data_IF_592160237596
#
_entry.id   IF_592160237596
#
_cell.length_a   1.000
_cell.length_b   1.000
_cell.length_c   1.000
_cell.angle_alpha   90.00
_cell.angle_beta   90.00
_cell.angle_gamma   90.00
#
_symmetry.space_group_name_H-M   'P 1'
#
loop_
_entity.id
_entity.type
_entity.pdbx_description
1 polymer ?
#
# COMPACT_ATOMS: atom_id res chain seq x y z
N UNK A 1 -22.67 -31.59 25.18
CA UNK A 1 -21.39 -31.31 24.32
C UNK A 1 -22.16 -30.29 24.29
N UNK A 2 -22.05 -29.09 24.44
CA UNK A 2 -22.42 -27.47 23.49
C UNK A 2 -21.15 -26.65 23.37
N UNK A 3 -21.30 -26.29 22.13
CA UNK A 3 -19.91 -25.58 21.54
C UNK A 3 -20.14 -24.55 21.58
N UNK A 4 -19.20 -23.87 22.47
CA UNK A 4 -19.08 -22.76 22.78
C UNK A 4 -18.92 -21.49 21.42
N UNK A 5 -20.13 -20.71 20.69
CA UNK A 5 -20.00 -20.18 19.66
C UNK A 5 -19.08 -18.44 20.25
N UNK A 6 -18.07 -18.51 20.52
CA UNK A 6 -16.96 -17.38 20.70
C UNK A 6 -17.52 -16.06 19.86
N UNK A 7 -18.37 -15.23 19.76
CA UNK A 7 -18.98 -14.20 19.79
C UNK A 7 -17.64 -13.56 19.07
N UNK A 8 -18.13 -12.77 17.69
CA UNK A 8 -16.53 -12.04 17.04
C UNK A 8 -16.41 -10.72 17.64
N UNK A 9 -17.02 -10.51 18.81
CA UNK A 9 -16.65 -8.95 19.61
C UNK A 9 -15.38 -9.86 20.34
N UNK A 10 -15.54 -10.87 20.88
CA UNK A 10 -14.04 -11.02 21.65
C UNK A 10 -13.42 -11.97 21.27
N UNK A 11 -13.20 -11.96 19.84
CA UNK A 11 -12.15 -12.69 19.35
C UNK A 11 -11.15 -11.38 19.03
N UNK A 12 -11.94 -9.83 18.19
CA UNK A 12 -11.27 -9.24 18.01
C UNK A 12 -10.83 -8.50 19.23
N UNK A 13 -11.25 -8.46 20.71
CA UNK A 13 -10.73 -7.90 22.26
C UNK A 13 -9.58 -8.80 22.30
N UNK A 14 -8.97 -10.18 21.52
CA UNK A 14 -8.32 -11.26 21.87
C UNK A 14 -7.21 -10.90 20.90
N UNK A 15 -7.79 -10.45 20.00
CA UNK A 15 -6.74 -9.96 18.49
C UNK A 15 -5.69 -8.50 19.30
N UNK A 16 -6.57 -7.38 19.93
CA UNK A 16 -6.02 -6.51 20.93
C UNK A 16 -5.39 -6.29 21.53
N UNK A 17 -5.78 -7.31 22.32
CA UNK A 17 -5.23 -7.70 23.94
C UNK A 17 -4.10 -8.57 23.86
N UNK A 18 -3.97 -9.59 22.49
CA UNK A 18 -2.67 -10.17 22.26
C UNK A 18 -1.27 -9.56 21.36
N UNK A 19 -2.20 -8.53 20.58
CA UNK A 19 -0.81 -7.82 19.83
C UNK A 19 -0.23 -6.96 20.89
N UNK A 20 -1.00 -6.28 21.74
CA UNK A 20 -0.88 -5.22 23.23
C UNK A 20 0.64 -5.74 23.78
N UNK A 21 0.65 -7.49 24.33
CA UNK A 21 2.07 -7.73 24.78
C UNK A 21 2.83 -8.44 24.30
N UNK A 22 3.00 -8.48 23.29
CA UNK A 22 3.86 -9.08 22.87
C UNK A 22 4.89 -7.65 22.14
N UNK A 23 4.85 -6.42 22.40
CA UNK A 23 5.48 -5.33 22.31
C UNK A 23 5.83 -4.61 23.02
N UNK A 24 5.61 -5.02 24.52
CA UNK A 24 6.19 -4.37 26.17
C UNK A 24 7.17 -5.36 26.70
N UNK A 25 7.69 -6.43 25.85
CA UNK A 25 8.69 -6.70 26.84
C UNK A 25 10.22 -6.32 26.08
N UNK A 26 10.72 -5.12 26.26
CA UNK A 26 12.35 -5.16 26.09
C UNK A 26 12.97 -4.56 25.22
N UNK A 27 12.13 -2.99 24.78
CA UNK A 27 13.07 -2.51 24.49
C UNK A 27 13.60 -1.09 25.07
N UNK A 28 13.88 -1.00 26.06
CA UNK A 28 14.26 0.37 26.55
C UNK A 28 15.12 1.68 25.39
N UNK A 29 15.00 2.44 25.10
CA UNK A 29 15.10 3.75 24.23
C UNK A 29 15.17 3.33 22.86
N UNK A 30 13.92 2.86 21.68
CA UNK A 30 13.89 3.64 20.88
C UNK A 30 12.54 4.70 20.16
N UNK A 31 12.48 5.82 21.38
CA UNK A 31 11.62 6.58 21.12
C UNK A 31 12.18 7.12 19.92
N UNK A 32 11.78 6.81 18.55
CA UNK A 32 12.21 8.10 17.70
C UNK A 32 11.20 9.34 17.84
N UNK A 33 12.11 9.82 18.60
CA UNK A 33 11.36 11.50 18.54
C UNK A 33 10.48 12.26 17.39
N UNK A 34 9.02 12.09 17.80
CA UNK A 34 8.38 13.11 17.39
C UNK A 34 8.99 14.17 16.60
N UNK A 35 9.51 14.32 15.45
CA UNK A 35 9.92 15.90 14.78
C UNK A 35 8.25 16.76 14.92
N UNK A 36 8.46 17.83 14.89
CA UNK A 36 7.38 18.56 15.03
C UNK A 36 7.05 19.06 13.32
N UNK A 37 6.13 18.69 13.21
CA UNK A 37 5.37 19.15 11.60
C UNK A 37 5.72 19.91 11.24
N UNK A 38 5.97 21.53 11.87
CA UNK A 38 6.48 22.97 11.27
C UNK A 38 7.72 22.89 10.77
N UNK A 39 8.18 21.76 11.46
CA UNK A 39 9.86 21.89 10.51
C UNK A 39 10.44 21.36 9.77
N UNK A 40 9.33 20.17 9.40
CA UNK A 40 9.47 19.10 7.99
C UNK A 40 9.60 19.87 6.73
N UNK A 41 10.63 20.88 6.28
CA UNK A 41 10.56 21.01 4.97
C UNK A 41 10.93 19.91 3.72
N UNK A 42 11.38 18.96 4.32
CA UNK A 42 11.22 17.88 3.08
C UNK A 42 11.57 16.33 3.82
N UNK A 43 10.69 15.33 3.25
CA UNK A 43 10.50 14.34 3.84
C UNK A 43 10.84 13.07 2.79
N UNK A 44 12.25 12.28 2.92
CA UNK A 44 12.54 11.65 2.54
C UNK A 44 12.47 9.73 2.66
N UNK A 45 12.34 8.88 1.99
CA UNK A 45 11.17 7.94 2.10
C UNK A 45 12.25 6.64 1.33
N UNK A 46 12.41 5.86 2.18
CA UNK A 46 13.40 4.47 1.10
C UNK A 46 12.29 3.69 1.42
N UNK A 47 11.84 3.13 -0.13
CA UNK A 47 10.17 2.35 -0.06
C UNK A 47 10.82 1.24 -0.61
N UNK A 48 10.47 -0.33 0.06
CA UNK A 48 10.51 -1.32 -0.52
C UNK A 48 9.04 -1.83 -0.66
N UNK A 49 8.58 -2.20 -1.70
CA UNK A 49 7.25 -2.80 -1.48
C UNK A 49 7.33 -4.72 -2.27
N UNK A 50 6.80 -5.48 -1.68
CA UNK A 50 7.23 -7.10 -1.75
C UNK A 50 5.80 -7.48 -1.87
N UNK A 51 5.23 -7.88 -3.20
CA UNK A 51 4.04 -8.98 -3.62
C UNK A 51 4.58 -10.29 -3.66
N UNK A 52 3.67 -11.25 -2.90
CA UNK A 52 3.60 -12.44 -3.27
C UNK A 52 2.77 -13.24 -3.93
N UNK A 53 2.84 -14.34 -4.53
CA UNK A 53 2.12 -14.38 -5.29
C UNK A 53 1.22 -16.20 -4.14
N UNK A 54 0.46 -16.17 -3.65
CA UNK A 54 -0.33 -16.72 -2.31
C UNK A 54 -1.34 -18.21 -3.31
N UNK A 55 -1.86 -17.64 -4.37
CA UNK A 55 -2.89 -18.93 -5.16
C UNK A 55 -2.54 -18.18 -6.30
N UNK A 56 -2.24 -19.30 -7.56
CA UNK A 56 -1.89 -19.77 -8.79
C UNK A 56 -2.45 -20.16 -9.75
N UNK A 57 -3.57 -19.73 -10.23
CA UNK A 57 -3.67 -20.61 -11.47
C UNK A 57 -3.27 -21.51 -12.33
N UNK A 58 -3.37 -22.51 -12.42
CA UNK A 58 -2.49 -23.42 -13.49
C UNK A 58 -3.73 -22.87 -14.95
N UNK A 59 -2.47 -22.95 -15.88
CA UNK A 59 -2.79 -22.96 -17.69
C UNK A 59 -3.63 -21.70 -17.54
N UNK A 60 -3.54 -20.69 -16.81
CA UNK A 60 -4.36 -18.89 -17.24
C UNK A 60 -2.94 -17.99 -17.30
N UNK A 61 -3.37 -17.14 -18.17
CA UNK A 61 -2.59 -15.85 -18.40
C UNK A 61 -2.92 -15.26 -16.57
N UNK A 62 -1.63 -14.89 -16.35
CA UNK A 62 -2.19 -13.44 -14.59
C UNK A 62 -1.63 -12.54 -15.32
N UNK A 63 -1.75 -11.23 -15.10
CA UNK A 63 -1.30 -10.19 -15.45
C UNK A 63 -1.76 -9.58 -14.16
N UNK A 64 -0.57 -8.97 -13.76
CA UNK A 64 -0.14 -7.34 -12.26
C UNK A 64 0.23 -6.43 -13.19
N UNK A 65 -0.35 -5.48 -12.29
CA UNK A 65 -0.19 -3.83 -12.24
C UNK A 65 0.12 -3.63 -10.93
N UNK A 66 1.74 -2.85 -11.14
CA UNK A 66 2.32 -2.50 -10.16
C UNK A 66 2.56 -1.13 -10.50
N UNK A 67 1.45 -0.36 -9.97
CA UNK A 67 2.20 1.41 -9.60
C UNK A 67 3.05 2.19 -9.19
N UNK A 68 3.80 2.71 -10.21
CA UNK A 68 4.99 3.45 -9.66
C UNK A 68 4.56 4.75 -9.20
N UNK A 69 4.63 5.52 -8.09
CA UNK A 69 4.17 7.11 -7.78
C UNK A 69 4.52 7.66 -9.01
N UNK A 70 4.05 8.70 -8.82
CA UNK A 70 4.43 9.65 -9.46
C UNK A 70 5.57 10.78 -9.49
N UNK A 71 6.18 11.66 -10.27
CA UNK A 71 6.85 12.55 -9.62
C UNK A 71 6.06 13.62 -10.28
N UNK A 72 6.23 14.43 -9.58
CA UNK A 72 5.29 16.19 -9.92
C UNK A 72 7.00 17.47 -9.10
N UNK A 73 6.04 18.39 -9.49
CA UNK A 73 6.54 19.56 -8.52
C UNK A 73 7.29 19.41 -6.55
N UNK A 74 6.08 18.72 -6.22
CA UNK A 74 6.45 18.53 -4.86
C UNK A 74 7.32 16.75 -4.55
N UNK A 75 7.28 16.25 -5.93
CA UNK A 75 7.66 14.63 -5.35
C UNK A 75 8.69 14.61 -6.27
N UNK A 76 9.68 13.64 -5.78
CA UNK A 76 10.77 13.26 -6.31
C UNK A 76 11.29 11.78 -6.07
N UNK A 77 10.69 11.25 -7.20
CA UNK A 77 11.22 9.92 -7.22
C UNK A 77 12.50 8.89 -7.69
N UNK A 78 13.38 8.25 -7.29
CA UNK A 78 14.57 8.58 -7.51
C UNK A 78 14.68 6.75 -7.07
N UNK A 79 16.07 5.85 -8.29
CA UNK A 79 16.36 4.88 -7.53
C UNK A 79 14.92 3.63 -7.66
N UNK A 80 14.41 4.17 -8.90
CA UNK A 80 13.36 2.87 -9.19
C UNK A 80 13.89 1.76 -9.50
N UNK A 81 13.76 0.29 -8.82
CA UNK A 81 13.81 -0.49 -9.50
C UNK A 81 12.83 -2.21 -9.09
N UNK A 82 12.63 -2.60 -9.98
CA UNK A 82 12.12 -4.03 -9.94
C UNK A 82 12.60 -4.95 -10.44
N UNK A 83 12.57 -6.31 -8.90
CA UNK A 83 13.02 -7.40 -8.80
C UNK A 83 12.11 -8.16 -8.78
N UNK A 84 12.30 -8.93 -10.48
CA UNK A 84 11.35 -10.18 -10.14
C UNK A 84 12.27 -11.21 -11.25
N UNK A 85 11.47 -12.29 -10.99
CA UNK A 85 12.11 -13.26 -12.46
C UNK A 85 10.76 -13.31 -13.02
N UNK A 86 9.46 -12.77 -13.38
CA UNK A 86 8.77 -12.08 -14.43
C UNK A 86 8.83 -11.51 -15.32
N UNK A 87 8.72 -11.95 -16.48
CA UNK A 87 8.84 -10.97 -17.76
C UNK A 87 7.89 -9.81 -17.13
N UNK A 88 8.55 -8.72 -17.85
CA UNK A 88 7.70 -7.45 -17.12
C UNK A 88 7.74 -5.99 -18.19
N UNK A 89 7.05 -5.51 -18.28
CA UNK A 89 6.89 -4.06 -19.60
C UNK A 89 6.31 -2.95 -18.82
N UNK A 90 7.51 -1.94 -19.34
CA UNK A 90 7.13 -0.35 -18.47
C UNK A 90 6.21 0.23 -19.69
N UNK A 91 4.91 0.53 -19.07
CA UNK A 91 3.55 0.73 -19.41
C UNK A 91 3.77 2.39 -18.66
N UNK A 92 3.84 3.29 -19.91
CA UNK A 92 3.88 5.05 -19.45
C UNK A 92 2.59 5.34 -20.58
N UNK A 93 1.42 4.60 -20.16
CA UNK A 93 -0.11 4.88 -20.58
C UNK A 93 -0.64 6.33 -20.77
N UNK A 94 -0.14 7.46 -21.27
CA UNK A 94 -0.48 8.72 -21.96
C UNK A 94 -1.01 9.40 -20.05
N UNK A 95 -1.55 8.81 -19.51
CA UNK A 95 -2.30 9.73 -18.23
C UNK A 95 -1.12 9.71 -17.39
N UNK A 96 -1.75 10.31 -15.96
CA UNK A 96 -0.61 10.75 -15.06
C UNK A 96 0.07 9.38 -14.32
N UNK A 97 -0.10 8.46 -14.34
CA UNK A 97 0.26 7.13 -13.62
C UNK A 97 0.66 6.43 -14.42
N UNK A 98 2.05 6.01 -13.98
CA UNK A 98 3.00 5.26 -14.45
C UNK A 98 3.00 3.37 -13.65
N UNK A 99 3.06 2.51 -15.03
CA UNK A 99 2.76 1.70 -14.20
C UNK A 99 3.70 0.58 -14.43
N UNK A 100 4.56 -0.78 -13.93
CA UNK A 100 5.14 -1.92 -14.39
C UNK A 100 4.19 -3.04 -14.50
N UNK A 101 4.10 -3.29 -15.95
CA UNK A 101 3.07 -4.58 -16.11
C UNK A 101 3.84 -5.75 -15.66
N UNK A 102 3.42 -7.00 -15.41
CA UNK A 102 3.91 -8.16 -15.26
C UNK A 102 3.32 -9.37 -15.89
N UNK A 103 3.18 -9.87 -17.21
CA UNK A 103 2.23 -10.84 -17.44
C UNK A 103 2.85 -12.36 -17.55
N UNK A 104 1.91 -13.41 -17.01
CA UNK A 104 3.01 -14.82 -17.19
C UNK A 104 1.44 -15.52 -17.68
N UNK A 105 2.46 -16.86 -17.42
CA UNK A 105 1.33 -18.21 -17.53
C UNK A 105 2.22 -18.95 -16.49
N UNK A 106 1.17 -19.78 -15.56
CA UNK A 106 2.09 -20.78 -14.52
C UNK A 106 2.98 -19.83 -13.51
N UNK A 107 2.48 -19.12 -12.55
CA UNK A 107 3.39 -18.62 -11.91
C UNK A 107 3.04 -19.59 -10.46
N UNK A 108 4.55 -19.62 -10.29
CA UNK A 108 4.97 -20.62 -9.18
C UNK A 108 4.22 -19.77 -7.50
N UNK A 109 3.96 -20.64 -7.10
CA UNK A 109 3.32 -20.28 -5.08
C UNK A 109 4.28 -19.54 -4.71
N UNK A 110 4.40 -18.58 -4.15
CA UNK A 110 5.56 -17.65 -3.59
C UNK A 110 6.72 -17.10 -4.24
N UNK A 111 6.01 -16.62 -5.70
CA UNK A 111 6.66 -15.81 -6.45
C UNK A 111 7.09 -15.11 -6.13
N UNK A 112 7.86 -13.78 -6.25
CA UNK A 112 7.64 -12.61 -5.54
C UNK A 112 8.32 -11.43 -6.77
N UNK A 113 7.61 -10.49 -6.51
CA UNK A 113 7.71 -8.73 -7.33
C UNK A 113 8.18 -7.74 -5.85
N UNK A 114 9.27 -7.15 -6.38
CA UNK A 114 9.97 -5.83 -5.40
C UNK A 114 10.06 -5.06 -6.00
N UNK A 115 9.36 -3.86 -5.55
CA UNK A 115 9.59 -2.45 -5.96
C UNK A 115 10.24 -1.57 -5.34
N UNK A 116 11.43 -0.88 -5.35
CA UNK A 116 12.55 -0.40 -4.71
C UNK A 116 12.64 0.96 -4.91
N UNK A 117 11.86 2.06 -4.38
CA UNK A 117 12.84 3.51 -5.21
C UNK A 117 12.58 4.19 -3.83
N UNK A 118 13.33 5.46 -3.68
CA UNK A 118 13.38 6.72 -3.02
C UNK A 118 12.62 7.64 -3.32
N UNK A 119 11.23 8.31 -2.20
CA UNK A 119 10.70 9.36 -2.24
C UNK A 119 11.10 10.53 -1.66
N UNK A 120 11.29 11.94 -2.21
CA UNK A 120 11.92 12.70 -1.58
C UNK A 120 10.51 13.52 -1.91
N UNK A 121 9.78 14.30 -1.01
CA UNK A 121 8.63 15.35 -0.68
C UNK A 121 9.15 16.30 -0.38
N UNK A 122 8.74 17.28 -0.77
CA UNK A 122 9.14 18.58 -0.25
C UNK A 122 7.71 19.37 0.29
N UNK A 123 7.72 19.62 1.14
CA UNK A 123 6.40 20.38 1.98
C UNK A 123 6.49 22.03 1.12
N UNK A 124 5.73 22.31 0.11
CA UNK A 124 4.95 23.42 -0.39
C UNK A 124 4.01 24.11 0.95
N UNK A 125 4.29 25.33 1.76
CA UNK A 125 2.97 25.23 2.45
C UNK A 125 1.77 25.51 2.34
N UNK A 126 0.34 24.79 2.92
CA UNK A 126 -0.17 25.40 2.86
C UNK A 126 -1.09 25.33 1.90
N UNK A 127 -1.71 23.84 1.52
CA UNK A 127 -3.10 24.18 0.32
C UNK A 127 -3.50 25.14 0.40
N UNK A 128 -3.41 25.83 -0.58
CA UNK A 128 -4.61 26.92 -0.67
C UNK A 128 -5.84 26.28 -0.92
N UNK A 129 -6.89 26.53 -0.12
CA UNK A 129 -8.04 25.97 -0.01
C UNK A 129 -8.93 25.81 -1.14
N UNK A 130 -8.72 25.60 -2.17
CA UNK A 130 -9.83 25.35 -3.43
C UNK A 130 -10.91 25.34 -2.87
N UNK A 131 -11.66 26.09 -2.95
CA UNK A 131 -13.00 26.76 -3.09
C UNK A 131 -14.09 25.29 -3.27
N UNK A 132 -13.59 24.20 -3.68
CA UNK A 132 -14.47 23.02 -4.60
C UNK A 132 -15.27 22.56 -3.70
N UNK A 133 -16.51 22.26 -3.50
CA UNK A 133 -17.39 22.02 -2.73
C UNK A 133 -16.77 20.27 -2.26
N UNK A 134 -17.09 20.23 -0.99
CA UNK A 134 -16.23 18.73 -0.26
C UNK A 134 -17.10 18.00 -0.49
N UNK A 135 -18.97 18.11 -0.80
CA UNK A 135 -19.69 17.38 -1.35
C UNK A 135 -19.76 16.38 -2.30
N UNK A 136 -18.36 16.96 -3.24
CA UNK A 136 -18.16 15.70 -3.98
C UNK A 136 -17.34 15.10 -4.02
N UNK A 137 -16.43 14.75 -3.10
CA UNK A 137 -15.96 13.72 -2.83
C UNK A 137 -16.59 12.87 -2.02
N UNK A 138 -17.82 13.38 -1.09
CA UNK A 138 -18.43 12.61 -0.16
C UNK A 138 -19.60 11.01 -0.55
N UNK A 139 -19.62 11.73 -2.16
CA UNK A 139 -20.59 10.74 -2.74
C UNK A 139 -19.81 9.53 -3.15
N UNK A 140 -19.81 8.48 -2.70
CA UNK A 140 -18.93 6.86 -3.21
C UNK A 140 -19.25 6.91 -4.92
N UNK A 141 -18.42 6.59 -5.77
CA UNK A 141 -18.39 6.44 -6.88
C UNK A 141 -18.94 4.66 -6.99
N UNK A 142 -19.89 4.36 -8.60
CA UNK A 142 -19.86 3.11 -8.57
C UNK A 142 -18.79 1.88 -8.81
N UNK A 143 -18.10 2.22 -7.70
CA UNK A 143 -16.98 1.53 -7.65
C UNK A 143 -16.98 1.44 -5.96
N UNK A 144 -17.47 2.06 -5.13
CA UNK A 144 -17.49 2.24 -3.91
C UNK A 144 -18.21 1.94 -3.43
N UNK A 145 -19.32 1.94 -3.79
CA UNK A 145 -20.70 1.23 -3.17
C UNK A 145 -20.17 -0.10 -2.98
N UNK A 146 -20.75 -0.45 -1.91
CA UNK A 146 -20.09 -1.60 -0.77
C UNK A 146 -21.57 -2.79 -1.49
N UNK A 147 -21.30 -3.96 -2.09
CA UNK A 147 -21.83 -4.96 -2.43
C UNK A 147 -22.45 -5.82 -1.26
N UNK A 148 -23.50 -5.02 -0.26
CA UNK A 148 -24.56 -5.91 0.90
C UNK A 148 -24.44 -7.30 0.36
N UNK A 149 -24.88 -8.01 -0.87
CA UNK A 149 -24.88 -9.29 -1.47
C UNK A 149 -23.74 -10.21 -0.96
N UNK A 150 -22.23 -9.62 -0.59
CA UNK A 150 -21.14 -10.48 -0.25
C UNK A 150 -21.08 -11.63 1.23
N UNK A 151 -22.27 -12.46 1.22
CA UNK A 151 -22.26 -13.21 2.05
C UNK A 151 -20.51 -14.40 2.61
#
# INVERSE_FOLDING_TARGET
MTESLISRRRFLTGCLAGAGVLCLGGWDNCHAGGVNDTQVRSLTLKVRYTTEFMRCPKDEDVGIWLPIPPSDKEQEITGLALETKLPFKNHDQQQQNKVFYCQTRNINKGERITLNYTIKRTNIGTTEVKDDDPGQYLTPSEWEKWDDNIT
#
